data_IF_814096141321
#
_entry.id   IF_814096141321
#
_cell.length_a   1.000
_cell.length_b   1.000
_cell.length_c   1.000
_cell.angle_alpha   90.00
_cell.angle_beta   90.00
_cell.angle_gamma   90.00
#
_symmetry.space_group_name_H-M   'P 1'
#
loop_
_entity.id
_entity.type
_entity.pdbx_description
1 polymer ?
2 non-polymer ?
3 non-polymer ?
4 non-polymer ?
5 non-polymer ?
6 non-polymer ?
7 non-polymer ?
8 water ?
#
# COMPACT_ATOMS: atom_id res chain seq x y z
N UNK A 1 20.81 -4.21 1.24
CA UNK A 1 19.43 -3.83 1.51
C UNK A 1 19.21 -2.33 1.35
N UNK A 2 18.03 -1.96 0.86
CA UNK A 2 17.59 -0.58 0.90
C UNK A 2 17.13 -0.26 2.31
N UNK A 3 16.42 0.86 2.48
CA UNK A 3 15.92 1.18 3.82
C UNK A 3 14.90 0.15 4.30
N UNK A 4 15.05 -0.28 5.55
CA UNK A 4 14.09 -1.17 6.17
C UNK A 4 13.68 -0.60 7.53
N UNK A 5 12.49 -0.97 7.99
CA UNK A 5 12.06 -0.60 9.32
C UNK A 5 12.92 -1.35 10.33
N UNK A 6 13.44 -0.65 11.32
CA UNK A 6 14.29 -1.27 12.32
C UNK A 6 13.48 -1.61 13.57
N UNK A 7 12.19 -1.87 13.34
CA UNK A 7 11.28 -2.32 14.38
C UNK A 7 10.22 -3.21 13.74
N UNK A 8 9.68 -4.15 14.52
CA UNK A 8 8.67 -5.06 13.99
C UNK A 8 7.26 -4.58 14.32
N UNK A 9 7.18 -3.62 15.24
CA UNK A 9 5.90 -2.99 15.56
C UNK A 9 5.74 -1.71 14.75
N UNK A 10 4.88 -1.78 13.74
CA UNK A 10 4.71 -0.66 12.82
C UNK A 10 3.26 -0.15 12.83
N UNK A 11 3.10 1.14 13.07
CA UNK A 11 1.77 1.74 13.13
C UNK A 11 1.39 2.43 11.83
N UNK A 12 0.10 2.59 11.60
CA UNK A 12 -0.38 3.33 10.45
C UNK A 12 -1.61 4.16 10.79
N UNK A 13 -1.82 5.24 10.03
CA UNK A 13 -2.98 6.10 10.23
C UNK A 13 -3.53 6.56 8.88
N UNK A 14 -4.85 6.49 8.73
CA UNK A 14 -5.51 6.95 7.52
C UNK A 14 -5.86 8.43 7.68
N UNK A 15 -5.10 9.28 7.00
CA UNK A 15 -5.22 10.72 7.17
C UNK A 15 -6.54 11.29 6.65
N UNK A 16 -6.99 10.77 5.51
CA UNK A 16 -8.28 11.17 4.95
C UNK A 16 -8.87 10.07 4.09
N UNK A 17 -10.18 10.16 3.86
CA UNK A 17 -10.91 9.11 3.14
C UNK A 17 -11.39 9.57 1.77
N UNK A 18 -11.33 8.66 0.80
CA UNK A 18 -11.84 8.93 -0.54
C UNK A 18 -13.36 8.86 -0.55
N UNK A 19 -14.00 9.82 -1.23
CA UNK A 19 -15.46 9.85 -1.34
C UNK A 19 -16.01 8.77 -2.26
N UNK A 20 -15.14 8.07 -2.98
CA UNK A 20 -15.55 7.00 -3.88
C UNK A 20 -16.16 5.84 -3.11
N UNK A 21 -15.56 5.50 -1.99
CA UNK A 21 -16.01 4.39 -1.16
C UNK A 21 -16.54 4.90 0.17
N UNK A 22 -17.34 4.07 0.84
CA UNK A 22 -17.76 4.40 2.20
C UNK A 22 -16.59 4.19 3.16
N UNK A 23 -16.61 4.86 4.28
CA UNK A 23 -15.47 4.84 5.18
C UNK A 23 -15.03 3.48 5.69
N UNK A 24 -15.96 2.63 6.08
CA UNK A 24 -15.60 1.32 6.59
C UNK A 24 -14.95 0.44 5.53
N UNK A 25 -15.35 0.60 4.28
CA UNK A 25 -14.75 -0.14 3.17
C UNK A 25 -13.27 0.20 3.01
N UNK A 26 -12.95 1.48 3.19
CA UNK A 26 -11.57 1.93 3.12
C UNK A 26 -10.77 1.37 4.29
N UNK A 27 -11.37 1.38 5.48
CA UNK A 27 -10.75 0.82 6.66
C UNK A 27 -10.47 -0.67 6.48
N UNK A 28 -11.43 -1.38 5.90
CA UNK A 28 -11.31 -2.83 5.71
C UNK A 28 -10.27 -3.18 4.66
N UNK A 29 -10.28 -2.43 3.55
CA UNK A 29 -9.35 -2.69 2.45
C UNK A 29 -7.91 -2.45 2.87
N UNK A 30 -7.68 -1.41 3.67
CA UNK A 30 -6.35 -1.08 4.14
C UNK A 30 -5.88 -2.09 5.19
N UNK A 31 -6.79 -2.49 6.07
CA UNK A 31 -6.45 -3.43 7.13
C UNK A 31 -6.03 -4.78 6.56
N UNK A 32 -6.77 -5.26 5.57
CA UNK A 32 -6.47 -6.52 4.92
C UNK A 32 -5.16 -6.45 4.14
N UNK A 33 -4.85 -5.27 3.62
CA UNK A 33 -3.61 -5.07 2.88
C UNK A 33 -2.39 -5.28 3.75
N UNK A 34 -2.39 -4.67 4.93
CA UNK A 34 -1.30 -4.86 5.89
C UNK A 34 -1.20 -6.31 6.34
N UNK A 35 -2.35 -6.99 6.42
CA UNK A 35 -2.40 -8.36 6.91
C UNK A 35 -1.76 -9.32 5.92
N UNK A 36 -1.83 -8.98 4.63
CA UNK A 36 -1.19 -9.77 3.59
C UNK A 36 0.30 -9.90 3.84
N UNK A 37 0.93 -8.79 4.22
CA UNK A 37 2.36 -8.79 4.52
C UNK A 37 2.62 -9.34 5.93
N UNK A 38 1.64 -9.17 6.81
CA UNK A 38 1.75 -9.67 8.17
C UNK A 38 1.73 -11.20 8.19
N UNK A 39 1.14 -11.81 7.16
CA UNK A 39 1.01 -13.25 7.10
C UNK A 39 2.33 -13.98 6.84
N UNK A 40 3.32 -13.27 6.31
CA UNK A 40 4.57 -13.92 5.91
C UNK A 40 5.79 -13.28 6.55
N UNK A 41 5.57 -12.43 7.56
CA UNK A 41 6.66 -11.71 8.22
C UNK A 41 6.45 -11.71 9.74
N UNK A 42 7.50 -11.35 10.50
CA UNK A 42 7.31 -11.12 11.94
C UNK A 42 6.76 -9.72 12.23
N UNK A 43 6.29 -9.03 11.21
CA UNK A 43 5.79 -7.66 11.35
C UNK A 43 4.37 -7.61 11.90
N UNK A 44 4.14 -6.72 12.84
CA UNK A 44 2.80 -6.49 13.39
C UNK A 44 2.37 -5.05 13.11
N UNK A 45 1.18 -4.90 12.53
CA UNK A 45 0.67 -3.58 12.17
C UNK A 45 -0.52 -3.18 13.03
N UNK A 46 -0.48 -1.97 13.57
CA UNK A 46 -1.53 -1.47 14.45
C UNK A 46 -2.04 -0.10 13.99
N UNK A 47 -3.36 0.04 13.95
CA UNK A 47 -3.98 1.26 13.45
C UNK A 47 -4.05 2.35 14.52
N UNK A 48 -3.74 3.57 14.13
CA UNK A 48 -3.80 4.72 15.03
C UNK A 48 -4.80 5.74 14.50
N UNK A 49 -5.73 6.17 15.34
CA UNK A 49 -6.75 7.13 14.93
C UNK A 49 -6.27 8.57 15.04
N UNK A 50 -5.47 8.85 16.06
CA UNK A 50 -5.00 10.20 16.30
C UNK A 50 -3.56 10.21 16.79
N UNK A 51 -2.71 10.99 16.14
CA UNK A 51 -1.33 11.13 16.55
C UNK A 51 -0.32 10.62 15.53
N UNK A 52 0.90 10.41 15.99
CA UNK A 52 1.98 10.00 15.10
C UNK A 52 1.91 8.52 14.73
N UNK A 53 2.06 8.24 13.45
CA UNK A 53 2.12 6.88 12.95
C UNK A 53 3.21 6.76 11.91
N UNK A 54 3.80 5.57 11.78
CA UNK A 54 4.89 5.34 10.85
C UNK A 54 4.43 5.51 9.40
N UNK A 55 3.31 4.88 9.08
CA UNK A 55 2.79 4.90 7.71
C UNK A 55 1.49 5.69 7.61
N UNK A 56 1.56 6.84 6.95
CA UNK A 56 0.39 7.67 6.76
C UNK A 56 -0.26 7.40 5.40
N UNK A 57 -1.56 7.10 5.42
CA UNK A 57 -2.30 6.87 4.18
C UNK A 57 -3.05 8.14 3.77
N UNK A 58 -2.79 8.63 2.57
CA UNK A 58 -3.35 9.88 2.10
C UNK A 58 -4.03 9.74 0.74
N UNK A 59 -5.23 10.32 0.61
CA UNK A 59 -5.89 10.45 -0.68
C UNK A 59 -5.81 11.89 -1.16
N UNK A 60 -5.10 12.10 -2.27
CA UNK A 60 -4.96 13.44 -2.83
C UNK A 60 -4.85 13.39 -4.36
N UNK A 61 -4.90 14.56 -4.99
CA UNK A 61 -4.80 14.64 -6.44
C UNK A 61 -3.71 15.61 -6.90
N UNK A 62 -3.21 15.39 -8.11
CA UNK A 62 -2.20 16.25 -8.70
C UNK A 62 -0.98 16.47 -7.83
N UNK A 63 -0.49 17.70 -7.84
CA UNK A 63 0.60 18.10 -6.94
C UNK A 63 0.04 18.26 -5.53
N UNK A 64 0.63 17.57 -4.57
CA UNK A 64 0.04 17.47 -3.24
C UNK A 64 1.06 17.50 -2.11
N UNK A 65 2.07 18.35 -2.22
CA UNK A 65 2.97 18.57 -1.10
C UNK A 65 4.34 17.92 -1.22
N UNK A 66 4.44 16.86 -2.01
CA UNK A 66 5.75 16.26 -2.28
C UNK A 66 6.15 16.52 -3.73
N UNK A 67 7.37 16.14 -4.08
CA UNK A 67 7.91 16.44 -5.40
C UNK A 67 7.40 15.48 -6.49
N UNK A 68 6.42 14.66 -6.13
CA UNK A 68 5.88 13.67 -7.04
C UNK A 68 4.39 13.86 -7.28
N UNK A 69 4.06 14.70 -8.25
CA UNK A 69 2.66 15.03 -8.56
C UNK A 69 1.95 13.87 -9.25
N UNK A 70 0.66 13.73 -8.99
CA UNK A 70 -0.17 12.76 -9.69
C UNK A 70 -0.61 13.32 -11.04
N UNK A 71 -1.24 12.48 -11.86
CA UNK A 71 -1.42 12.81 -13.27
C UNK A 71 -2.86 12.69 -13.76
N UNK A 72 -3.83 12.81 -12.86
CA UNK A 72 -5.23 12.66 -13.24
C UNK A 72 -5.62 11.21 -13.34
N UNK A 73 -6.83 10.94 -13.83
CA UNK A 73 -7.31 9.57 -13.92
C UNK A 73 -6.49 8.75 -14.91
N UNK A 74 -6.06 7.57 -14.48
CA UNK A 74 -5.21 6.71 -15.29
C UNK A 74 -3.75 6.90 -14.93
N UNK A 75 -2.87 6.27 -15.69
CA UNK A 75 -1.43 6.38 -15.44
C UNK A 75 -1.05 5.91 -14.06
N UNK A 76 -0.38 6.78 -13.30
CA UNK A 76 0.04 6.46 -11.95
C UNK A 76 -1.15 6.45 -11.00
N UNK A 77 -1.38 5.31 -10.36
CA UNK A 77 -2.51 5.15 -9.45
C UNK A 77 -2.16 5.58 -8.03
N UNK A 78 -0.89 5.46 -7.68
CA UNK A 78 -0.42 5.74 -6.33
C UNK A 78 1.10 5.67 -6.25
N UNK A 79 1.65 6.13 -5.13
CA UNK A 79 3.07 5.91 -4.84
C UNK A 79 3.32 5.88 -3.34
N UNK A 80 4.41 5.25 -2.94
CA UNK A 80 4.78 5.17 -1.54
C UNK A 80 6.27 5.43 -1.35
N UNK A 81 6.63 5.92 -0.18
CA UNK A 81 8.03 6.18 0.14
C UNK A 81 8.60 5.05 0.99
N UNK A 82 9.89 4.76 0.78
CA UNK A 82 10.55 3.71 1.53
C UNK A 82 10.62 4.04 3.02
N UNK A 83 10.95 3.03 3.84
CA UNK A 83 11.03 3.17 5.30
C UNK A 83 11.90 4.34 5.74
N UNK A 84 11.46 5.04 6.79
CA UNK A 84 12.18 6.19 7.30
C UNK A 84 11.26 7.15 8.03
N UNK A 85 11.83 8.15 8.67
CA UNK A 85 11.05 9.13 9.41
C UNK A 85 10.35 10.10 8.48
N UNK A 86 9.42 10.87 9.02
CA UNK A 86 8.69 11.87 8.25
C UNK A 86 7.83 11.25 7.18
N UNK A 87 8.06 11.67 5.93
CA UNK A 87 7.27 11.20 4.79
C UNK A 87 7.63 9.74 4.44
N UNK A 88 8.73 9.25 5.01
CA UNK A 88 9.14 7.88 4.78
C UNK A 88 8.10 6.88 5.24
N UNK A 89 7.78 5.91 4.39
CA UNK A 89 6.80 4.90 4.71
C UNK A 89 5.40 5.27 4.30
N UNK A 90 5.18 6.55 4.02
CA UNK A 90 3.85 7.05 3.68
C UNK A 90 3.38 6.58 2.30
N UNK A 91 2.08 6.33 2.19
CA UNK A 91 1.49 5.86 0.94
C UNK A 91 0.39 6.81 0.48
N UNK A 92 0.55 7.35 -0.73
CA UNK A 92 -0.41 8.29 -1.27
C UNK A 92 -1.18 7.68 -2.44
N UNK A 93 -2.49 7.88 -2.46
CA UNK A 93 -3.34 7.33 -3.52
C UNK A 93 -4.00 8.44 -4.33
N UNK A 94 -3.95 8.31 -5.66
CA UNK A 94 -4.50 9.32 -6.55
C UNK A 94 -6.03 9.36 -6.46
N UNK A 95 -6.55 10.52 -6.07
CA UNK A 95 -8.00 10.68 -5.90
C UNK A 95 -8.71 10.79 -7.24
N UNK A 96 -7.97 11.06 -8.31
CA UNK A 96 -8.56 11.16 -9.64
C UNK A 96 -8.95 9.77 -10.17
N UNK A 97 -8.48 8.72 -9.51
CA UNK A 97 -8.95 7.37 -9.81
C UNK A 97 -10.24 7.10 -9.07
N UNK A 98 -11.00 6.11 -9.52
CA UNK A 98 -12.22 5.71 -8.82
C UNK A 98 -11.99 4.42 -8.06
N UNK A 99 -11.73 4.56 -6.77
CA UNK A 99 -11.40 3.41 -5.93
C UNK A 99 -12.64 2.58 -5.60
N UNK A 100 -12.50 1.25 -5.73
CA UNK A 100 -13.60 0.34 -5.47
C UNK A 100 -13.16 -0.86 -4.63
N UNK A 101 -14.13 -1.68 -4.26
CA UNK A 101 -13.85 -2.93 -3.55
C UNK A 101 -14.00 -4.11 -4.51
N UNK A 102 -14.03 -3.81 -5.81
CA UNK A 102 -14.28 -4.82 -6.83
C UNK A 102 -13.45 -4.59 -8.09
N UNK A 103 -13.87 -5.24 -9.18
CA UNK A 103 -13.13 -5.20 -10.44
C UNK A 103 -13.24 -3.85 -11.15
N UNK A 104 -14.40 -3.22 -11.02
CA UNK A 104 -14.62 -1.91 -11.62
C UNK A 104 -13.68 -0.88 -11.03
N UNK A 105 -13.36 0.14 -11.83
CA UNK A 105 -12.43 1.19 -11.42
C UNK A 105 -11.09 0.62 -10.99
N UNK A 106 -10.56 1.14 -9.89
CA UNK A 106 -9.30 0.66 -9.35
C UNK A 106 -9.51 0.07 -7.96
N UNK A 107 -9.17 -1.20 -7.80
CA UNK A 107 -9.34 -1.87 -6.52
C UNK A 107 -8.34 -1.36 -5.48
N UNK A 108 -8.86 -0.79 -4.40
CA UNK A 108 -8.03 -0.18 -3.37
C UNK A 108 -7.15 -1.21 -2.65
N UNK A 109 -7.74 -2.37 -2.33
CA UNK A 109 -7.03 -3.42 -1.61
C UNK A 109 -5.76 -3.85 -2.33
N UNK A 110 -5.88 -4.18 -3.61
CA UNK A 110 -4.73 -4.62 -4.40
C UNK A 110 -3.67 -3.54 -4.52
N UNK A 111 -4.10 -2.31 -4.78
CA UNK A 111 -3.19 -1.17 -4.87
C UNK A 111 -2.49 -0.95 -3.54
N UNK A 112 -3.23 -1.10 -2.45
CA UNK A 112 -2.68 -0.92 -1.11
C UNK A 112 -1.62 -1.96 -0.79
N UNK A 113 -1.87 -3.21 -1.16
CA UNK A 113 -0.89 -4.27 -0.94
C UNK A 113 0.42 -3.91 -1.63
N UNK A 114 0.32 -3.47 -2.87
CA UNK A 114 1.48 -3.07 -3.66
C UNK A 114 2.21 -1.89 -3.03
N UNK A 115 1.47 -0.87 -2.62
CA UNK A 115 2.08 0.33 -2.05
C UNK A 115 2.70 0.07 -0.67
N UNK A 116 2.04 -0.74 0.15
CA UNK A 116 2.56 -1.08 1.46
C UNK A 116 3.86 -1.85 1.30
N UNK A 117 3.94 -2.67 0.25
CA UNK A 117 5.18 -3.35 -0.10
C UNK A 117 6.31 -2.35 -0.29
N UNK A 118 6.02 -1.25 -0.96
CA UNK A 118 6.98 -0.16 -1.11
C UNK A 118 7.29 0.48 0.25
N UNK A 119 6.24 0.65 1.06
CA UNK A 119 6.37 1.23 2.39
C UNK A 119 7.28 0.39 3.29
N UNK A 120 7.33 -0.92 3.00
CA UNK A 120 8.15 -1.82 3.79
C UNK A 120 9.57 -1.93 3.22
N UNK A 121 9.77 -1.40 2.02
CA UNK A 121 11.09 -1.33 1.43
C UNK A 121 11.32 -2.22 0.21
N UNK A 122 10.24 -2.74 -0.37
CA UNK A 122 10.35 -3.62 -1.53
C UNK A 122 10.43 -2.84 -2.84
N UNK A 123 11.16 -3.40 -3.80
CA UNK A 123 11.21 -2.87 -5.15
C UNK A 123 10.22 -3.59 -6.04
N UNK A 124 10.42 -3.52 -7.34
CA UNK A 124 9.51 -4.17 -8.28
C UNK A 124 9.98 -5.56 -8.69
N UNK A 125 9.02 -6.37 -9.12
CA UNK A 125 9.31 -7.70 -9.65
C UNK A 125 8.99 -7.74 -11.14
N UNK A 126 9.59 -8.68 -11.85
CA UNK A 126 9.28 -8.85 -13.27
C UNK A 126 8.36 -10.06 -13.46
N UNK A 127 7.86 -10.58 -12.35
CA UNK A 127 6.91 -11.69 -12.35
C UNK A 127 5.48 -11.15 -12.40
N UNK A 128 4.76 -11.46 -13.48
CA UNK A 128 3.37 -11.00 -13.65
C UNK A 128 2.43 -11.56 -12.58
N UNK A 129 2.89 -12.55 -11.83
CA UNK A 129 2.11 -13.13 -10.75
C UNK A 129 2.38 -12.42 -9.43
N UNK A 130 3.49 -11.70 -9.37
CA UNK A 130 3.89 -10.99 -8.16
C UNK A 130 3.07 -9.71 -7.96
N UNK A 131 2.73 -9.41 -6.71
CA UNK A 131 1.96 -8.22 -6.41
C UNK A 131 2.83 -6.98 -6.56
N UNK A 132 4.15 -7.16 -6.54
CA UNK A 132 5.07 -6.05 -6.71
C UNK A 132 5.46 -5.88 -8.18
N UNK A 133 4.71 -6.53 -9.07
CA UNK A 133 4.79 -6.27 -10.50
C UNK A 133 4.42 -4.80 -10.72
N UNK A 134 5.15 -4.11 -11.61
CA UNK A 134 5.02 -2.65 -11.79
C UNK A 134 3.61 -2.17 -12.15
N UNK A 135 2.84 -2.96 -12.89
CA UNK A 135 1.54 -2.51 -13.37
C UNK A 135 0.37 -3.23 -12.70
N UNK A 136 -0.71 -2.48 -12.50
CA UNK A 136 -1.91 -2.96 -11.83
C UNK A 136 -2.53 -4.18 -12.53
N UNK A 137 -3.15 -5.04 -11.73
CA UNK A 137 -3.92 -6.17 -12.23
C UNK A 137 -4.99 -6.53 -11.22
N UNK A 138 -6.21 -6.80 -11.70
CA UNK A 138 -7.27 -7.22 -10.80
C UNK A 138 -7.35 -8.73 -10.71
N UNK A 139 -7.62 -9.21 -9.50
CA UNK A 139 -7.84 -10.61 -9.22
C UNK A 139 -8.77 -10.67 -8.02
N UNK A 140 -9.77 -11.56 -8.08
CA UNK A 140 -10.71 -11.73 -6.98
C UNK A 140 -9.94 -11.84 -5.67
N UNK A 141 -10.35 -11.07 -4.67
CA UNK A 141 -9.57 -10.92 -3.45
C UNK A 141 -9.45 -12.24 -2.67
N UNK A 142 -10.20 -13.26 -3.08
CA UNK A 142 -9.99 -14.59 -2.53
C UNK A 142 -9.68 -15.66 -3.59
N UNK A 143 -9.01 -15.25 -4.66
CA UNK A 143 -8.27 -16.17 -5.51
C UNK A 143 -6.85 -15.62 -5.49
N UNK A 144 -6.63 -14.71 -4.55
CA UNK A 144 -5.40 -13.95 -4.41
C UNK A 144 -4.41 -14.63 -3.48
N UNK A 145 -3.19 -14.80 -3.97
CA UNK A 145 -2.10 -15.32 -3.14
C UNK A 145 -0.83 -14.52 -3.41
N UNK A 146 -0.03 -14.32 -2.36
CA UNK A 146 1.29 -13.74 -2.53
C UNK A 146 2.16 -14.68 -3.34
N UNK A 147 2.83 -14.15 -4.36
CA UNK A 147 3.75 -14.96 -5.16
C UNK A 147 4.96 -15.33 -4.32
N UNK A 148 5.71 -16.33 -4.78
CA UNK A 148 6.92 -16.76 -4.09
C UNK A 148 7.97 -15.64 -4.10
N UNK A 149 7.96 -14.83 -5.15
CA UNK A 149 8.93 -13.75 -5.29
C UNK A 149 8.66 -12.64 -4.28
N UNK A 150 7.38 -12.33 -4.06
CA UNK A 150 6.99 -11.34 -3.05
C UNK A 150 7.44 -11.80 -1.67
N UNK A 151 7.19 -13.07 -1.39
CA UNK A 151 7.52 -13.65 -0.09
C UNK A 151 9.02 -13.72 0.14
N UNK A 152 9.76 -14.13 -0.89
CA UNK A 152 11.22 -14.18 -0.82
C UNK A 152 11.79 -12.78 -0.61
N UNK A 153 11.23 -11.81 -1.32
CA UNK A 153 11.68 -10.43 -1.23
C UNK A 153 11.49 -9.86 0.15
N UNK A 154 10.29 -10.02 0.71
CA UNK A 154 9.96 -9.41 1.99
C UNK A 154 10.61 -10.15 3.17
N UNK A 155 10.85 -11.45 3.02
CA UNK A 155 11.49 -12.21 4.08
C UNK A 155 12.99 -11.94 4.12
N UNK A 156 13.55 -11.48 3.01
CA UNK A 156 14.95 -11.11 2.96
C UNK A 156 15.18 -9.78 3.67
N UNK A 157 14.11 -9.04 3.90
CA UNK A 157 14.21 -7.75 4.59
C UNK A 157 13.90 -7.89 6.09
N UNK A 158 12.97 -8.79 6.42
CA UNK A 158 12.54 -8.96 7.80
C UNK A 158 12.51 -10.42 8.21
N UNK A 159 13.01 -10.70 9.41
CA UNK A 159 13.03 -12.06 9.93
C UNK A 159 14.40 -12.70 9.82
X LIG B 1 5.41 0.02 -7.45
X LIG C 1 2.66 11.85 -2.82
X LIG D 1 -3.29 8.93 -11.94
X LIG E 1 6.05 8.19 7.77
X LIG F 1 -11.83 9.44 -6.70
X LIG G 1 0.12 2.83 -10.67
X LIG G 1 -1.37 -0.87 -7.80
X LIG G 1 -0.91 0.37 -7.78
X LIG G 1 1.19 2.26 -10.80
X LIG G 1 2.02 1.92 -9.60
X LIG G 1 1.12 1.81 -8.38
X LIG G 1 0.70 -0.79 -8.65
X LIG G 1 -0.38 -1.63 -8.34
X LIG G 1 -0.46 -3.09 -8.55
X LIG G 1 -1.61 -3.77 -8.13
X LIG G 1 -1.70 -5.15 -8.31
X LIG G 1 -0.65 -5.85 -8.90
X LIG G 1 0.49 -5.16 -9.32
X LIG G 1 0.58 -3.79 -9.13
X LIG G 1 0.34 0.50 -8.28
X LIG G 1 -2.33 -10.44 -7.03
X LIG G 1 -1.51 -9.46 -8.28
X LIG G 1 -1.40 -8.09 -8.12
X LIG G 1 -0.98 -10.08 -9.40
X LIG G 1 -0.33 -9.31 -10.38
X LIG G 1 -0.22 -7.94 -10.22
X LIG G 1 -0.76 -7.32 -9.08
X LIG G 1 2.92 3.13 -9.40
X LIG G 1 4.31 2.82 -8.27
X LIG G 1 4.94 1.51 -8.60
X LIG G 1 3.81 2.85 -6.75
X LIG G 1 5.47 4.10 -8.53
X LIG G 1 6.81 3.79 -8.76
X LIG G 1 7.74 4.79 -8.96
X LIG G 1 7.34 6.13 -8.92
X LIG G 1 8.60 7.50 -9.19
X LIG G 1 6.00 6.44 -8.68
X LIG G 1 5.07 5.43 -8.48
X LIG G 1 1.72 1.95 -11.98
X LIG G 1 1.04 2.27 -13.22
X LIG G 1 -0.20 1.48 -13.48
X LIG G 1 -0.36 0.38 -13.00
X LIG G 1 2.03 2.07 -14.38
X LIG G 1 2.08 3.33 -15.24
X LIG G 1 3.50 3.56 -15.68
X LIG G 1 4.49 2.87 -15.13
X LIG G 1 3.77 4.37 -16.55
X LIG G 1 -1.08 2.06 -14.30
X LIG G 1 -2.32 1.41 -14.66
X LIG G 1 -2.05 0.30 -15.63
X LIG G 1 -1.38 0.54 -16.62
X LIG G 1 -3.25 2.44 -15.31
X LIG G 1 -4.66 1.88 -15.52
X LIG G 1 -5.58 2.99 -15.98
X LIG G 1 -6.65 3.31 -15.25
X LIG G 1 -5.35 3.60 -17.01
X LIG G 1 -2.54 -0.89 -15.39
X LIG H 1 -3.40 -13.30 -12.98
X LIG H 1 -12.49 -20.23 -17.00
X LIG H 1 -13.82 -18.72 -18.45
X LIG H 1 -10.19 -16.55 -13.60
X LIG H 1 -11.94 -19.27 -16.15
X LIG H 1 -1.37 -14.22 -12.86
X LIG H 1 -2.44 -13.96 -12.34
X LIG H 1 -3.23 -12.88 -14.35
X LIG H 1 -4.49 -12.19 -14.85
X LIG H 1 -4.27 -11.58 -16.24
X LIG H 1 -5.46 -10.85 -16.58
X LIG H 1 -5.36 -10.34 -17.85
X LIG H 1 -6.05 -8.96 -18.02
X LIG H 1 -5.30 -8.00 -17.42
X LIG H 1 -5.98 -6.75 -17.20
X LIG H 1 -5.15 -5.84 -16.33
X LIG H 1 -5.62 -4.47 -16.49
X LIG H 1 -5.03 -3.54 -15.50
X LIG H 1 -4.65 -2.25 -16.21
X LIG H 1 -3.91 -1.14 -15.46
X LIG H 1 -2.75 -14.38 -10.94
X LIG H 1 -1.64 -13.92 -10.01
X LIG H 1 -2.06 -13.94 -8.55
X LIG H 1 -2.85 -15.21 -8.21
X LIG H 1 -2.30 -16.43 -8.82
X LIG H 1 -1.06 -16.90 -8.51
X LIG H 1 -0.83 -18.06 -9.22
X LIG H 1 0.37 -18.77 -9.12
X LIG H 1 0.57 -19.95 -9.84
X LIG H 1 1.78 -20.64 -9.75
X LIG H 1 2.03 -21.99 -10.57
X LIG H 1 0.70 -22.41 -11.41
X LIG H 1 2.35 -23.19 -9.51
X LIG H 1 3.31 -21.87 -11.56
X LIG H 1 2.77 -20.15 -8.90
X LIG H 1 2.58 -19.00 -8.15
X LIG H 1 3.75 -18.48 -7.21
X LIG H 1 4.94 -19.59 -7.12
X LIG H 1 4.40 -17.14 -7.87
X LIG H 1 3.19 -18.17 -5.71
X LIG H 1 1.38 -18.30 -8.27
X LIG H 1 1.15 -17.12 -7.56
X LIG H 1 -0.05 -16.42 -7.67
X LIG H 1 -1.97 -18.44 -10.07
X LIG H 1 -1.61 -18.38 -11.55
X LIG H 1 -2.58 -19.76 -9.64
X LIG H 1 -2.87 -17.29 -9.72
X LIG H 1 -4.23 -17.24 -10.37
X LIG H 1 -5.20 -16.18 -10.12
X LIG H 1 -6.40 -16.10 -10.73
X LIG H 1 -7.00 -17.01 -11.72
X LIG H 1 -8.15 -16.57 -12.24
X LIG H 1 -9.08 -17.22 -13.23
X LIG H 1 -8.97 -18.59 -13.82
X LIG H 1 -9.06 -19.66 -12.74
X LIG H 1 -7.76 -18.73 -14.73
X LIG H 1 -10.54 -15.20 -13.16
X LIG H 1 -12.05 -15.06 -13.11
X LIG H 1 -10.90 -17.31 -14.46
X LIG H 1 -10.23 -18.52 -14.63
X LIG H 1 -10.75 -19.51 -15.46
X LIG H 1 -12.08 -17.08 -15.13
X LIG H 1 -12.60 -18.06 -15.98
X LIG H 1 -13.85 -20.00 -17.78
X LIG H 1 -14.98 -20.03 -16.89
X LIG H 1 -14.03 -21.19 -18.89
X LIG H 1 -11.83 -21.44 -17.18
X LIG H 1 -10.66 -21.70 -16.50
X LIG H 1 -10.10 -20.73 -15.66
X LIG H 1 -9.93 -23.10 -16.74
X LIG H 1 -8.52 -22.92 -16.71
X LIG H 1 -10.32 -23.70 -17.99
X LIG H 1 -10.31 -24.08 -15.50
X LIG I 1 15.09 9.20 7.36
X LIG I 1 15.39 10.60 7.45
X LIG I 1 15.26 8.55 8.73
X LIG I 1 15.01 7.14 8.62
X LIG J 1 13.18 7.46 1.70
X LIG J 1 13.20 6.04 1.84
X LIG J 1 12.28 8.07 2.78
X LIG J 1 12.23 9.49 2.61
X LIG K 1 0.67 -1.69 22.39
X LIG K 1 0.60 -0.91 21.19
X LIG K 1 1.97 -1.40 23.10
X LIG K 1 2.03 -2.15 24.32
X LIG L 1 6.91 9.79 13.00
X LIG L 1 6.31 8.49 13.08
X LIG L 1 8.10 9.74 12.04
X LIG L 1 8.76 11.01 12.04
X LIG M 1 0.57 15.70 2.07
X LIG M 1 -0.01 15.01 0.98
X LIG M 1 1.92 15.09 2.41
X LIG M 1 1.91 14.66 3.75
X LIG M 1 2.99 16.17 2.24
X LIG M 1 2.76 17.21 3.16
#
# INVERSE_FOLDING_TARGET
MGPVWRKHYITYRINNYTPDMNREDVDYAIRKAFQVWSNVTPLKFSKINTGMADILVVFARGAHGDDHAFDGKGGILAHAFGPGSGIGGDAHFDEDEFWTTHSGGTNLFLTAVHEIGHSLGLGHSSDPKAVMFPTYKYVDINTFRLSADDIRGIQSLYG
ZN ZN
ZN ZN
CA CA
CA CA
CA CA
R47 O4 N1 O1 C25 C17 C16 C14 C13 C12 C11 C10 C7 C8 C9 C15 CL1 C1 C2 C3 C4 C5 C6 C18 P1 O2 O3 C19 C20 C21 C22 BR1 C23 C24 N2 C26 C30 O7 C27 C28 C29 O5 O6 N3 C31 C35 O10 C32 C33 C34 O8 O9 N4
6PJ N2 C2 O2 N3 C1 O7 C22 C23 C24 C25 O8 C26 C27 O9 C28 C29 O10 C30 C31 C32 C21 C20 C19 C18 N1 C33 C42 C41 C40 C39 S4 O16 O15 O14 C38 C37 S3 O13 O12 O11 C36 C35 C34 C43 C44 C45 C17 C16 C15 C14 C13 C12 C11 C8 C10 C9 C46 C47 C48 C7 C6 C49 C50 S1 O3 O1 C3 C4 C5 S2 O4 O5 O6
EDO C1 O1 C2 O2
EDO C1 O1 C2 O2
EDO C1 O1 C2 O2
EDO C1 O1 C2 O2
GOL C1 O1 C2 O2 C3 O3
#
